data_IF_564681602064
#
_entry.id   IF_564681602064
#
_cell.length_a   1.000
_cell.length_b   1.000
_cell.length_c   1.000
_cell.angle_alpha   90.00
_cell.angle_beta   90.00
_cell.angle_gamma   90.00
#
_symmetry.space_group_name_H-M   'P 1'
#
loop_
_entity.id
_entity.type
_entity.pdbx_description
1 polymer ?
#
# COMPACT_ATOMS: atom_id res chain seq x y z
N UNK A 1 -14.72 -9.26 -6.47
CA UNK A 1 -14.41 -11.18 -6.71
C UNK A 1 -15.13 -11.93 -6.04
N UNK A 2 -16.41 -12.31 -6.07
CA UNK A 2 -17.51 -13.04 -5.12
C UNK A 2 -17.34 -14.44 -5.44
N UNK A 3 -17.34 -15.65 -4.47
CA UNK A 3 -17.05 -17.08 -3.65
C UNK A 3 -17.97 -16.79 -3.33
N UNK A 4 -19.20 -17.74 -3.39
CA UNK A 4 -20.63 -18.19 -3.19
C UNK A 4 -19.80 -20.09 -1.84
N UNK A 5 -19.38 -19.92 -0.98
CA UNK A 5 -19.48 -21.04 0.21
C UNK A 5 -20.68 -20.83 1.06
N UNK A 6 -21.31 -22.25 0.88
CA UNK A 6 -22.45 -22.29 1.87
C UNK A 6 -21.77 -21.97 3.72
N UNK A 7 -21.46 -21.31 3.94
CA UNK A 7 -21.23 -20.95 5.57
C UNK A 7 -22.45 -20.05 6.10
N UNK A 8 -23.30 -20.40 6.87
CA UNK A 8 -24.29 -19.55 7.31
C UNK A 8 -23.65 -18.01 7.92
N UNK A 9 -24.77 -17.26 7.67
CA UNK A 9 -24.35 -16.09 8.07
C UNK A 9 -23.69 -14.93 6.92
N UNK A 10 -24.17 -13.90 6.40
CA UNK A 10 -23.92 -12.80 5.13
C UNK A 10 -22.82 -12.34 5.86
N UNK A 11 -21.91 -12.83 5.10
CA UNK A 11 -20.54 -12.61 5.10
C UNK A 11 -20.30 -12.03 3.28
N UNK A 12 -20.23 -10.60 3.44
CA UNK A 12 -19.72 -10.33 2.12
C UNK A 12 -18.12 -9.79 1.82
N UNK A 13 -17.31 -11.03 1.03
CA UNK A 13 -16.00 -11.71 1.31
C UNK A 13 -15.21 -11.06 0.45
N UNK A 14 -14.26 -9.76 1.25
CA UNK A 14 -13.59 -8.82 0.01
C UNK A 14 -11.76 -9.23 0.81
N UNK A 15 -10.73 -9.33 0.04
CA UNK A 15 -9.44 -9.36 -0.15
C UNK A 15 -8.83 -7.80 0.73
N UNK A 16 -9.64 -7.89 2.23
CA UNK A 16 -8.76 -7.41 2.96
C UNK A 16 -7.63 -8.39 3.60
N UNK A 17 -6.65 -7.66 4.39
CA UNK A 17 -5.85 -8.32 5.09
C UNK A 17 -6.40 -9.22 6.09
N UNK A 18 -7.49 -9.61 6.66
CA UNK A 18 -8.14 -10.03 7.52
C UNK A 18 -8.71 -11.39 7.01
N UNK A 19 -9.23 -11.58 5.57
CA UNK A 19 -9.72 -12.81 4.73
C UNK A 19 -8.57 -13.53 3.90
N UNK A 20 -8.14 -12.72 3.68
CA UNK A 20 -6.93 -13.74 3.22
C UNK A 20 -5.93 -14.80 4.06
N UNK A 21 -5.87 -14.08 5.75
CA UNK A 21 -5.43 -14.90 6.48
C UNK A 21 -6.10 -16.14 7.11
N UNK A 22 -7.85 -16.01 6.72
CA UNK A 22 -8.32 -16.90 6.75
C UNK A 22 -8.95 -18.33 5.94
N UNK A 23 -8.92 -17.62 4.73
CA UNK A 23 -8.74 -18.14 3.63
C UNK A 23 -7.07 -19.46 3.58
N UNK A 24 -5.79 -18.58 3.83
CA UNK A 24 -4.63 -19.36 4.30
C UNK A 24 -5.11 -20.60 5.50
N UNK A 25 -5.38 -20.05 6.81
CA UNK A 25 -5.63 -21.15 7.32
C UNK A 25 -6.82 -22.39 7.35
N UNK A 26 -7.54 -21.96 6.51
CA UNK A 26 -9.01 -22.66 6.27
C UNK A 26 -7.74 -23.78 5.09
N UNK A 27 -7.13 -22.85 4.05
CA UNK A 27 -5.92 -24.31 3.53
C UNK A 27 -5.35 -24.85 4.27
N UNK A 28 -4.58 -24.05 4.99
CA UNK A 28 -3.77 -25.16 6.13
C UNK A 28 -4.65 -26.34 7.06
N UNK A 29 -5.87 -26.10 7.29
CA UNK A 29 -6.51 -26.98 8.10
C UNK A 29 -7.30 -28.50 7.37
N UNK A 30 -7.91 -27.53 6.07
CA UNK A 30 -8.11 -28.75 5.19
C UNK A 30 -7.40 -28.92 4.27
N UNK A 31 -6.12 -28.80 3.82
CA UNK A 31 -5.15 -29.45 3.04
C UNK A 31 -5.72 -28.74 1.57
N UNK A 32 -6.73 -28.22 1.38
CA UNK A 32 -6.99 -27.63 0.24
C UNK A 32 -6.45 -26.63 -0.30
N UNK A 33 -5.77 -26.45 -1.38
CA UNK A 33 -5.31 -25.53 -2.28
C UNK A 33 -6.50 -24.10 -2.58
N UNK A 34 -6.07 -22.77 -2.40
CA UNK A 34 -7.26 -21.94 -2.98
C UNK A 34 -6.27 -21.14 -4.07
N UNK A 35 -7.23 -21.16 -4.81
CA UNK A 35 -6.97 -20.64 -6.47
C UNK A 35 -7.32 -19.24 -7.01
N UNK A 36 -6.60 -18.17 -6.50
CA UNK A 36 -7.22 -16.61 -7.18
C UNK A 36 -7.98 -17.20 -8.37
N UNK A 37 -9.27 -16.38 -9.08
CA UNK A 37 -9.59 -16.40 -9.91
C UNK A 37 -9.97 -14.84 -10.57
N UNK A 38 -9.41 -14.05 -10.77
CA UNK A 38 -9.50 -12.34 -10.82
C UNK A 38 -9.77 -12.46 -12.35
N UNK A 39 -10.66 -10.88 -13.14
CA UNK A 39 -10.63 -10.64 -14.16
C UNK A 39 -9.63 -10.24 -14.70
N UNK A 40 -9.50 -10.71 -16.19
CA UNK A 40 -8.80 -10.31 -16.99
C UNK A 40 -8.19 -9.04 -17.20
N UNK A 41 -7.67 -7.88 -17.01
CA UNK A 41 -7.99 -6.50 -17.34
C UNK A 41 -6.16 -6.37 -17.58
N UNK A 42 -6.21 -4.69 -18.48
CA UNK A 42 -4.77 -4.25 -18.28
C UNK A 42 -4.32 -3.60 -17.10
N UNK A 43 -5.50 -3.09 -16.28
CA UNK A 43 -5.47 -2.25 -15.33
C UNK A 43 -4.40 -0.80 -15.91
N UNK A 44 -4.00 -0.26 -14.74
CA UNK A 44 -3.09 0.85 -14.75
C UNK A 44 -1.87 1.02 -14.25
N UNK A 45 -1.43 1.57 -13.95
CA UNK A 45 0.11 2.63 -13.51
C UNK A 45 -0.19 2.24 -11.74
N UNK A 46 -1.38 2.08 -11.49
CA UNK A 46 -1.88 2.59 -10.29
C UNK A 46 -2.82 1.67 -9.62
N UNK A 47 -3.58 0.67 -10.48
CA UNK A 47 -5.05 0.06 -10.12
C UNK A 47 -4.71 -1.14 -10.96
N UNK A 48 -5.20 -2.52 -10.36
CA UNK A 48 -5.26 -3.55 -11.27
C UNK A 48 -6.42 -3.51 -12.00
N UNK A 49 -7.02 -2.69 -12.22
CA UNK A 49 -8.28 -2.40 -13.16
C UNK A 49 -8.71 -1.41 -13.65
N UNK A 50 -8.56 -1.41 -15.41
CA UNK A 50 -8.53 -0.40 -16.34
C UNK A 50 -10.53 0.37 -15.83
N UNK A 51 -10.24 1.50 -16.79
CA UNK A 51 -11.83 1.90 -17.05
C UNK A 51 -12.51 1.22 -17.62
N UNK A 52 -12.30 0.59 -18.38
CA UNK A 52 -13.25 -0.71 -19.02
C UNK A 52 -13.92 -1.60 -17.96
N UNK A 53 -12.54 -2.16 -17.34
CA UNK A 53 -13.17 -2.91 -16.32
C UNK A 53 -14.15 -2.28 -15.18
N UNK A 54 -14.05 -1.51 -15.30
CA UNK A 54 -14.44 -0.42 -13.81
C UNK A 54 -16.17 -0.65 -14.81
N UNK A 55 -16.19 0.01 -16.00
CA UNK A 55 -17.60 0.32 -16.50
C UNK A 55 -18.36 -0.72 -16.62
N UNK A 56 -17.59 -1.85 -16.95
CA UNK A 56 -18.31 -3.48 -17.20
C UNK A 56 -18.64 -3.91 -15.72
N UNK A 57 -18.22 -3.83 -14.47
CA UNK A 57 -18.65 -3.97 -13.29
C UNK A 57 -19.67 -3.30 -13.07
N UNK A 58 -19.94 -1.79 -13.15
CA UNK A 58 -21.12 -1.45 -12.80
C UNK A 58 -21.86 -1.34 -13.75
N UNK A 59 -21.95 -1.94 -14.81
CA UNK A 59 -23.06 -1.86 -16.12
C UNK A 59 -23.81 -3.11 -15.73
N UNK A 60 -22.58 -4.37 -15.37
CA UNK A 60 -23.32 -5.74 -14.92
C UNK A 60 -24.21 -5.59 -13.25
N UNK A 61 -23.36 -4.56 -12.41
CA UNK A 61 -24.30 -4.67 -11.42
C UNK A 61 -25.72 -4.24 -11.82
N UNK A 62 -25.65 -2.77 -12.35
CA UNK A 62 -26.88 -1.79 -12.63
C UNK A 62 -28.05 -2.88 -13.56
N UNK A 63 -27.42 -4.54 -14.15
CA UNK A 63 -28.26 -4.93 -14.33
C UNK A 63 -28.93 -6.15 -13.97
N UNK A 64 -28.72 -6.27 -12.74
CA UNK A 64 -28.97 -7.59 -11.87
C UNK A 64 -29.80 -7.06 -10.99
N UNK A 65 -30.97 -8.39 -10.82
CA UNK A 65 -31.63 -8.19 -9.90
C UNK A 65 -31.93 -9.11 -8.74
N UNK A 66 -32.51 -8.67 -7.62
CA UNK A 66 -32.69 -9.54 -6.14
C UNK A 66 -31.75 -9.71 -6.27
N UNK A 67 -30.14 -9.28 -5.70
CA UNK A 67 -28.84 -9.72 -5.46
C UNK A 67 -28.57 -9.85 -3.91
N UNK A 68 -28.24 -10.76 -3.89
CA UNK A 68 -27.61 -11.03 -1.93
C UNK A 68 -26.87 -9.69 -1.83
N UNK A 69 -27.26 -9.04 -0.61
CA UNK A 69 -26.88 -7.86 -0.35
C UNK A 69 -27.19 -6.48 -1.37
N UNK A 70 -27.77 -6.31 -2.00
CA UNK A 70 -28.88 -5.06 -2.45
C UNK A 70 -28.13 -4.63 -3.41
N UNK A 71 -26.94 -5.06 -3.69
CA UNK A 71 -26.03 -4.84 -4.51
C UNK A 71 -26.26 -4.86 -6.24
N UNK A 72 -27.85 -4.24 -6.70
CA UNK A 72 -28.12 -4.62 -7.82
C UNK A 72 -28.61 -3.52 -8.43
N UNK A 73 -29.78 -3.44 -9.32
CA UNK A 73 -30.28 -2.23 -10.59
C UNK A 73 -30.94 -1.26 -9.07
N UNK A 74 -31.53 -1.98 -8.50
CA UNK A 74 -32.72 -0.82 -6.99
C UNK A 74 -31.83 -0.26 -6.12
N UNK A 75 -30.22 -0.69 -5.96
CA UNK A 75 -29.55 -0.17 -5.20
C UNK A 75 -29.65 1.39 -5.67
N UNK A 76 -29.80 2.47 -4.68
CA UNK A 76 -29.65 3.61 -4.86
C UNK A 76 -28.12 4.35 -4.97
N UNK A 77 -27.33 3.64 -4.97
CA UNK A 77 -25.50 4.14 -4.36
C UNK A 77 -24.91 2.44 -5.07
N UNK A 78 -25.30 1.92 -5.96
CA UNK A 78 -24.61 1.21 -6.98
C UNK A 78 -22.89 1.86 -7.07
N UNK A 79 -23.20 2.56 -7.90
CA UNK A 79 -21.86 3.54 -8.58
C UNK A 79 -20.43 3.76 -7.30
N UNK A 80 -21.55 4.45 -6.13
CA UNK A 80 -20.27 4.83 -5.23
C UNK A 80 -19.61 3.51 -4.22
N UNK A 81 -20.47 2.20 -4.53
CA UNK A 81 -19.71 1.21 -3.65
C UNK A 81 -19.02 0.52 -4.74
N UNK A 82 -19.23 0.49 -6.08
CA UNK A 82 -18.24 0.10 -7.08
C UNK A 82 -16.89 0.84 -6.78
N UNK A 83 -17.14 2.16 -6.67
CA UNK A 83 -15.87 2.96 -6.81
C UNK A 83 -14.82 2.85 -5.68
N UNK A 84 -15.78 2.06 -4.30
CA UNK A 84 -15.36 2.01 -2.97
C UNK A 84 -14.45 0.78 -3.18
N UNK A 85 -15.06 -0.10 -3.96
CA UNK A 85 -14.43 -1.63 -4.48
C UNK A 85 -13.08 -1.07 -4.85
N UNK A 86 -12.63 -0.35 -6.43
CA UNK A 86 -12.32 0.20 -7.03
C UNK A 86 -10.71 0.64 -6.37
N UNK A 87 -11.18 1.70 -5.32
CA UNK A 87 -10.18 2.25 -4.28
C UNK A 87 -9.55 1.04 -3.49
N UNK A 88 -9.89 0.42 -3.15
CA UNK A 88 -9.02 -0.98 -2.25
C UNK A 88 -8.22 -1.10 -2.90
N UNK A 89 -7.77 -0.87 -4.21
CA UNK A 89 -6.54 -1.74 -4.81
C UNK A 89 -6.13 -0.24 -5.43
N UNK A 90 -6.13 1.20 -5.21
CA UNK A 90 -5.73 1.95 -5.51
C UNK A 90 -3.89 2.17 -4.99
N UNK A 91 -2.99 2.75 -5.65
CA UNK A 91 -1.52 2.34 -6.07
C UNK A 91 -0.94 1.50 -6.06
N UNK A 92 -1.66 0.30 -6.80
CA UNK A 92 -1.13 -1.04 -7.09
C UNK A 92 -1.17 -1.43 -8.44
N UNK A 93 -0.31 -1.79 -9.30
CA UNK A 93 -0.25 -2.00 -10.61
C UNK A 93 -0.73 -3.06 -10.65
N UNK A 94 -1.13 -3.24 -12.15
CA UNK A 94 -1.86 -4.82 -12.49
C UNK A 94 -0.90 -6.20 -12.44
N UNK A 95 0.58 -5.73 -12.38
CA UNK A 95 1.94 -6.85 -12.12
C UNK A 95 1.82 -6.55 -10.65
N UNK A 96 1.47 -6.03 -9.74
CA UNK A 96 2.27 -6.17 -8.48
C UNK A 96 0.83 -6.66 -7.86
N UNK A 97 -0.25 -6.28 -8.34
CA UNK A 97 -1.55 -7.43 -7.54
C UNK A 97 -1.35 -9.08 -8.24
N UNK A 98 -0.78 -8.69 -9.60
CA UNK A 98 -0.83 -10.88 -9.92
C UNK A 98 0.15 -11.46 -9.00
N UNK A 99 1.11 -10.65 -9.11
CA UNK A 99 2.86 -10.92 -7.85
C UNK A 99 2.04 -11.71 -6.75
N UNK A 100 1.64 -10.83 -6.11
CA UNK A 100 1.11 -11.10 -4.70
C UNK A 100 0.41 -12.26 -4.26
N UNK A 101 -0.59 -12.13 -5.70
CA UNK A 101 -1.41 -13.45 -5.55
C UNK A 101 -0.94 -14.86 -5.96
N UNK A 102 -0.06 -14.70 -6.78
CA UNK A 102 1.11 -15.41 -7.57
C UNK A 102 1.87 -16.11 -6.09
N UNK A 103 2.39 -15.21 -5.28
CA UNK A 103 3.39 -15.77 -4.28
C UNK A 103 2.46 -16.03 -3.21
N UNK A 104 1.32 -16.13 -2.66
CA UNK A 104 0.38 -16.26 -1.44
C UNK A 104 -0.17 -17.33 -2.08
N UNK A 105 -0.75 -17.83 -3.20
CA UNK A 105 -1.21 -18.81 -3.62
C UNK A 105 -0.40 -20.17 -4.84
N UNK A 106 0.23 -19.50 -5.25
CA UNK A 106 1.16 -20.21 -6.00
C UNK A 106 0.81 -20.21 -7.91
N UNK A 107 -0.25 -20.30 -7.62
CA UNK A 107 -1.02 -19.68 -9.17
C UNK A 107 -2.11 -18.53 -9.11
N UNK A 108 -2.55 -18.45 -10.38
CA UNK A 108 -3.43 -17.04 -10.48
C UNK A 108 -4.38 -17.81 -11.71
N UNK A 109 -5.78 -17.42 -11.38
CA UNK A 109 -6.49 -17.61 -13.02
C UNK A 109 -7.26 -16.36 -13.31
N UNK A 110 -6.37 -16.10 -14.93
CA UNK A 110 -7.26 -15.47 -15.58
C UNK A 110 -8.67 -15.28 -16.37
N UNK A 111 -9.92 -14.80 -15.50
CA UNK A 111 -11.28 -14.85 -16.17
C UNK A 111 -11.20 -13.88 -17.41
N UNK A 112 -11.68 -13.95 -18.40
CA UNK A 112 -11.96 -13.35 -19.55
C UNK A 112 -12.83 -12.08 -19.37
N UNK A 113 -13.02 -11.27 -19.19
CA UNK A 113 -13.54 -9.74 -18.97
C UNK A 113 -13.65 -9.29 -20.47
N UNK A 114 -13.01 -8.27 -21.18
CA UNK A 114 -13.12 -8.18 -22.19
C UNK A 114 -12.41 -8.67 -23.28
N UNK A 115 -12.82 -8.13 -24.61
CA UNK A 115 -12.53 -8.78 -25.90
C UNK A 115 -11.11 -7.72 -25.92
N UNK A 116 -10.36 -8.58 -26.44
CA UNK A 116 -8.69 -8.12 -27.30
C UNK A 116 -8.66 -6.71 -27.91
N UNK A 117 -9.81 -7.27 -29.08
CA UNK A 117 -9.57 -6.17 -30.02
C UNK A 117 -11.11 -4.85 -30.16
N UNK A 118 -11.09 -4.58 -28.82
CA UNK A 118 -12.39 -3.69 -28.58
C UNK A 118 -12.02 -2.07 -28.95
N UNK A 119 -12.81 -1.71 -29.73
CA UNK A 119 -12.91 0.08 -29.76
C UNK A 119 -12.44 0.73 -28.25
N UNK A 120 -12.25 2.09 -28.47
CA UNK A 120 -11.91 3.04 -26.97
C UNK A 120 -13.00 3.02 -25.92
N UNK A 121 -12.96 2.87 -24.88
CA UNK A 121 -14.19 3.40 -23.95
C UNK A 121 -14.33 4.70 -24.55
N UNK A 122 -16.14 4.49 -24.87
CA UNK A 122 -17.08 6.23 -25.50
C UNK A 122 -16.47 6.93 -24.38
N UNK A 123 -16.39 8.47 -24.90
CA UNK A 123 -16.31 9.33 -24.24
C UNK A 123 -17.34 9.79 -23.11
N UNK A 124 -18.18 9.62 -23.38
CA UNK A 124 -18.98 10.06 -22.14
C UNK A 124 -19.12 8.98 -21.47
N UNK A 125 -18.44 7.35 -21.56
CA UNK A 125 -18.47 6.50 -20.31
C UNK A 125 -17.15 7.08 -19.49
N UNK A 126 -16.12 7.47 -20.42
CA UNK A 126 -15.15 8.08 -19.91
C UNK A 126 -15.21 8.86 -18.50
N UNK A 127 -15.61 9.96 -19.03
CA UNK A 127 -16.01 11.22 -18.76
C UNK A 127 -16.66 10.65 -17.14
N UNK A 128 -18.02 10.32 -17.07
CA UNK A 128 -18.72 10.33 -15.86
C UNK A 128 -18.11 9.07 -14.79
N UNK A 129 -16.75 7.73 -15.46
CA UNK A 129 -16.42 7.50 -13.88
C UNK A 129 -15.21 7.98 -13.57
N UNK A 130 -14.43 9.14 -14.59
CA UNK A 130 -13.30 10.00 -13.73
C UNK A 130 -13.68 11.02 -13.04
N UNK A 131 -14.94 11.76 -13.36
CA UNK A 131 -15.87 12.47 -12.53
C UNK A 131 -16.19 12.01 -11.09
N UNK A 132 -16.58 10.47 -11.46
CA UNK A 132 -16.98 9.38 -9.97
C UNK A 132 -15.90 9.23 -9.13
N UNK A 133 -14.60 8.61 -9.56
CA UNK A 133 -13.52 8.69 -9.18
C UNK A 133 -13.03 9.90 -8.68
N UNK A 134 -13.03 11.43 -9.22
CA UNK A 134 -12.89 12.44 -8.70
C UNK A 134 -14.15 12.92 -7.27
N UNK A 135 -14.98 12.87 -7.68
CA UNK A 135 -16.41 12.57 -6.53
C UNK A 135 -15.93 11.79 -5.17
N UNK A 136 -15.45 10.84 -5.70
CA UNK A 136 -14.81 9.91 -4.24
C UNK A 136 -13.75 10.07 -3.62
N UNK A 137 -12.80 10.54 -4.42
CA UNK A 137 -11.71 11.46 -3.70
C UNK A 137 -11.88 12.30 -2.82
N UNK A 138 -12.39 13.53 -2.85
CA UNK A 138 -12.63 14.75 -2.84
C UNK A 138 -13.92 13.79 -1.06
N UNK A 139 -14.60 13.43 -1.31
CA UNK A 139 -15.46 12.43 -0.27
C UNK A 139 -14.57 12.11 0.83
N UNK A 140 -13.59 11.25 0.02
CA UNK A 140 -12.63 10.30 1.01
C UNK A 140 -12.11 11.19 1.83
N UNK A 141 -10.92 12.35 1.33
CA UNK A 141 -10.33 12.80 1.71
C UNK A 141 -11.04 13.92 2.97
N UNK A 142 -12.10 14.33 2.90
CA UNK A 142 -12.80 15.07 3.72
C UNK A 142 -13.47 14.49 5.25
N UNK A 143 -14.01 13.35 4.57
CA UNK A 143 -15.26 12.64 5.58
C UNK A 143 -14.97 11.04 5.70
N UNK A 144 -13.78 10.69 5.65
CA UNK A 144 -13.34 9.30 5.38
C UNK A 144 -13.71 8.29 4.83
N UNK A 145 -14.25 7.04 5.39
CA UNK A 145 -14.93 5.96 5.26
C UNK A 145 -16.29 6.52 5.48
N UNK A 146 -17.15 7.48 5.22
CA UNK A 146 -18.92 7.99 5.49
C UNK A 146 -19.51 7.01 4.19
N UNK A 147 -20.74 7.14 4.85
CA UNK A 147 -21.38 6.78 3.75
C UNK A 147 -21.72 7.76 2.39
N UNK A 148 -21.30 7.51 1.52
CA UNK A 148 -22.50 8.62 0.32
C UNK A 148 -23.44 9.10 0.22
N UNK A 149 -24.32 8.83 1.08
CA UNK A 149 -25.73 9.27 1.28
C UNK A 149 -25.59 10.02 2.47
N UNK A 150 -24.80 10.46 3.25
CA UNK A 150 -24.51 11.18 4.78
C UNK A 150 -23.33 12.40 3.96
N UNK A 151 -23.59 13.42 5.28
CA UNK A 151 -22.15 14.78 4.65
C UNK A 151 -22.37 15.33 3.28
N UNK A 152 -21.37 16.14 3.32
CA UNK A 152 -21.39 17.22 2.48
C UNK A 152 -21.67 17.40 1.09
N UNK A 153 -21.31 16.10 0.25
CA UNK A 153 -21.53 15.83 -0.89
C UNK A 153 -22.86 15.01 -1.37
N UNK A 154 -23.59 14.46 -0.94
CA UNK A 154 -24.54 13.83 -0.54
C UNK A 154 -25.55 14.02 -1.98
N UNK A 155 -25.98 15.44 -2.40
CA UNK A 155 -26.40 16.14 -3.43
C UNK A 155 -25.67 15.61 -4.94
N UNK A 156 -24.55 15.76 -4.85
CA UNK A 156 -23.27 15.61 -5.89
C UNK A 156 -23.59 14.20 -6.23
N UNK A 157 -23.70 13.20 -5.21
CA UNK A 157 -23.61 11.53 -5.18
C UNK A 157 -24.86 11.18 -6.21
N UNK A 158 -26.18 11.83 -5.53
CA UNK A 158 -27.09 11.69 -6.20
C UNK A 158 -27.62 11.81 -7.47
N UNK A 159 -26.79 13.02 -8.03
CA UNK A 159 -26.52 13.47 -9.03
C UNK A 159 -25.93 12.62 -10.16
N UNK A 160 -24.15 12.42 -9.77
CA UNK A 160 -23.58 11.42 -10.20
C UNK A 160 -24.32 10.16 -10.22
N UNK A 161 -24.72 9.53 -9.27
CA UNK A 161 -25.31 8.39 -9.51
C UNK A 161 -26.42 8.24 -10.66
N UNK A 162 -27.01 9.10 -10.62
CA UNK A 162 -28.18 9.18 -11.76
C UNK A 162 -27.52 9.46 -13.53
N UNK A 163 -26.80 10.56 -13.29
CA UNK A 163 -25.85 10.16 -14.35
C UNK A 163 -25.16 9.30 -15.39
N UNK A 164 -24.42 8.61 -13.72
CA UNK A 164 -23.61 7.22 -14.53
C UNK A 164 -24.95 6.21 -15.23
N UNK A 165 -25.41 6.27 -14.33
CA UNK A 165 -26.72 4.77 -14.83
C UNK A 165 -27.22 5.20 -16.30
N UNK A 166 -27.49 6.77 -16.77
CA UNK A 166 -28.04 7.28 -17.88
C UNK A 166 -27.03 7.03 -18.77
N UNK A 167 -26.03 7.13 -18.45
CA UNK A 167 -24.98 6.96 -19.77
C UNK A 167 -24.39 5.74 -20.08
N UNK A 168 -24.38 5.40 -18.78
CA UNK A 168 -23.99 3.21 -18.85
C UNK A 168 -24.92 2.60 -19.98
N UNK A 169 -26.63 3.24 -19.67
CA UNK A 169 -27.80 2.67 -20.52
C UNK A 169 -28.02 2.88 -22.15
N UNK A 170 -27.69 4.04 -22.32
CA UNK A 170 -27.08 5.10 -23.24
C UNK A 170 -26.06 4.62 -24.33
N UNK A 171 -24.84 3.87 -23.41
CA UNK A 171 -23.93 2.91 -24.46
C UNK A 171 -24.24 1.55 -24.04
N UNK A 172 -25.09 1.29 -24.13
CA UNK A 172 -25.53 -0.62 -23.64
C UNK A 172 -24.88 -1.41 -24.92
N UNK A 173 -24.94 -0.82 -26.03
CA UNK A 173 -24.52 -1.22 -27.20
C UNK A 173 -22.98 -1.62 -27.31
N UNK A 174 -21.99 -0.78 -26.89
CA UNK A 174 -20.66 -0.84 -26.63
C UNK A 174 -20.42 -1.64 -25.48
N UNK A 175 -20.96 -1.45 -24.17
CA UNK A 175 -21.05 -2.22 -23.21
C UNK A 175 -21.12 -3.73 -23.22
N UNK A 176 -22.16 -4.08 -24.11
CA UNK A 176 -22.21 -5.41 -24.75
C UNK A 176 -21.25 -6.01 -25.19
N UNK A 177 -20.85 -5.35 -26.26
CA UNK A 177 -20.21 -5.86 -27.45
C UNK A 177 -18.76 -6.12 -26.68
N UNK A 178 -18.18 -5.02 -25.97
CA UNK A 178 -16.79 -5.41 -25.34
C UNK A 178 -16.49 -6.16 -24.03
N UNK A 179 -18.13 -6.64 -23.78
CA UNK A 179 -17.79 -8.28 -23.11
C UNK A 179 -17.02 -9.48 -23.39
N UNK A 180 -16.18 -10.15 -22.82
CA UNK A 180 -16.11 -11.49 -23.68
C UNK A 180 -17.19 -12.65 -22.94
N UNK A 181 -17.82 -13.24 -23.90
CA UNK A 181 -18.81 -14.17 -23.87
C UNK A 181 -18.70 -15.18 -22.51
N UNK A 182 -20.19 -15.32 -21.90
CA UNK A 182 -20.24 -16.04 -20.46
C UNK A 182 -19.29 -17.24 -20.68
N UNK A 183 -19.84 -18.55 -21.42
CA UNK A 183 -19.59 -19.30 -22.14
C UNK A 183 -17.89 -19.30 -22.04
N UNK A 184 -17.86 -18.80 -22.62
CA UNK A 184 -16.19 -18.39 -23.07
C UNK A 184 -15.10 -18.65 -21.72
N UNK A 185 -15.88 -17.33 -20.86
CA UNK A 185 -15.30 -17.33 -19.68
C UNK A 185 -14.65 -18.80 -18.84
N UNK A 186 -16.49 -19.17 -18.51
CA UNK A 186 -16.16 -20.60 -17.95
C UNK A 186 -15.37 -21.46 -18.32
N UNK A 187 -15.23 -21.73 -19.72
CA UNK A 187 -14.48 -22.63 -20.76
C UNK A 187 -13.19 -22.44 -20.14
N UNK A 188 -12.66 -21.28 -20.30
CA UNK A 188 -11.18 -20.93 -20.13
C UNK A 188 -10.90 -20.98 -18.55
N UNK A 189 -11.67 -20.58 -17.72
CA UNK A 189 -11.16 -20.55 -15.82
C UNK A 189 -11.40 -21.91 -15.54
N UNK A 190 -12.11 -22.97 -16.39
CA UNK A 190 -12.29 -24.73 -16.01
C UNK A 190 -10.82 -25.04 -16.62
N UNK A 191 -10.57 -24.77 -17.72
CA UNK A 191 -9.50 -25.17 -18.23
C UNK A 191 -7.67 -24.91 -17.39
N UNK A 192 -7.82 -23.99 -16.74
CA UNK A 192 -7.02 -23.04 -16.11
C UNK A 192 -6.52 -23.89 -14.82
N UNK A 193 -8.24 -23.65 -14.27
CA UNK A 193 -8.46 -24.73 -12.76
C UNK A 193 -7.80 -26.11 -12.98
N UNK A 194 -7.67 -26.95 -14.38
CA UNK A 194 -7.53 -28.30 -14.34
C UNK A 194 -6.37 -28.55 -14.63
N UNK A 195 -5.49 -27.44 -15.65
CA UNK A 195 -4.18 -27.67 -15.63
C UNK A 195 -3.38 -27.34 -13.93
N UNK A 196 -3.99 -26.31 -13.19
CA UNK A 196 -3.55 -25.76 -11.87
C UNK A 196 -3.74 -27.11 -11.24
N UNK A 197 -4.42 -28.07 -11.18
CA UNK A 197 -4.78 -29.52 -10.36
C UNK A 197 -4.25 -30.61 -10.98
N UNK A 198 -3.57 -30.61 -12.34
CA UNK A 198 -2.43 -31.35 -12.96
C UNK A 198 -1.40 -30.90 -12.14
N UNK A 199 -0.88 -30.01 -12.05
CA UNK A 199 0.50 -28.98 -12.01
C UNK A 199 1.30 -29.18 -12.95
N UNK A 200 0.48 -28.72 -14.09
CA UNK A 200 0.94 -28.06 -15.51
C UNK A 200 1.13 -25.95 -15.37
N UNK A 201 0.74 -25.69 -14.17
CA UNK A 201 0.83 -24.58 -14.06
C UNK A 201 2.18 -24.19 -14.19
N UNK A 202 2.97 -23.49 -14.92
CA UNK A 202 4.37 -22.57 -14.87
C UNK A 202 3.84 -21.65 -13.96
N UNK A 203 4.13 -21.33 -13.16
CA UNK A 203 4.59 -19.87 -12.60
C UNK A 203 4.91 -19.03 -13.65
N UNK A 204 4.60 -17.75 -13.73
CA UNK A 204 5.30 -16.96 -14.75
C UNK A 204 6.95 -16.39 -13.60
N UNK A 205 7.81 -16.09 -14.21
CA UNK A 205 9.25 -15.92 -13.25
C UNK A 205 8.76 -14.47 -13.27
N UNK A 206 7.89 -14.13 -12.17
CA UNK A 206 8.23 -12.20 -11.39
C UNK A 206 9.53 -13.18 -10.83
N UNK A 207 10.59 -11.75 -11.15
CA UNK A 207 11.16 -11.45 -10.30
C UNK A 207 11.14 -11.62 -9.12
N UNK A 208 11.83 -12.50 -8.22
CA UNK A 208 11.60 -12.15 -6.30
C UNK A 208 11.48 -10.84 -5.88
N UNK A 209 10.84 -9.78 -6.24
CA UNK A 209 10.72 -8.44 -5.95
C UNK A 209 9.87 -8.27 -4.49
N UNK A 210 10.73 -8.60 -3.41
CA UNK A 210 9.77 -8.73 -2.50
C UNK A 210 9.00 -7.33 -1.65
N UNK A 211 8.09 -7.07 -2.94
CA UNK A 211 7.67 -5.35 -2.42
C UNK A 211 6.30 -6.22 -0.98
N UNK A 212 5.86 -7.39 -1.40
CA UNK A 212 4.80 -7.48 0.01
C UNK A 212 4.88 -7.54 1.20
N UNK A 213 6.03 -7.24 1.65
CA UNK A 213 6.88 -6.94 3.20
C UNK A 213 7.31 -5.68 3.62
N UNK A 214 7.25 -4.93 2.47
CA UNK A 214 7.65 -3.34 3.42
C UNK A 214 6.96 -2.95 3.75
N UNK A 215 7.48 -2.94 4.95
CA UNK A 215 6.79 -1.75 6.35
C UNK A 215 7.32 -0.26 5.88
N UNK A 216 8.64 -0.33 5.73
CA UNK A 216 9.19 1.36 5.89
C UNK A 216 10.30 1.51 4.49
N UNK A 217 10.56 2.67 4.29
CA UNK A 217 11.78 3.33 3.46
C UNK A 217 12.78 3.55 4.57
N UNK A 218 14.14 3.49 4.76
CA UNK A 218 15.14 4.09 5.31
C UNK A 218 16.05 4.27 4.78
N UNK A 219 17.25 4.86 5.15
CA UNK A 219 18.34 5.03 4.93
C UNK A 219 19.34 4.51 5.94
N UNK A 220 20.23 3.23 5.50
CA UNK A 220 20.66 2.31 6.38
C UNK A 220 22.21 2.92 5.93
N UNK A 221 22.61 3.30 7.73
CA UNK A 221 24.10 3.47 7.94
C UNK A 221 24.96 2.58 8.25
N UNK A 222 26.41 2.84 8.05
CA UNK A 222 27.51 1.53 8.05
C UNK A 222 27.69 2.03 9.89
N UNK A 223 27.00 0.59 10.03
CA UNK A 223 27.95 0.86 12.04
C UNK A 223 29.57 1.09 12.64
N UNK A 224 30.09 0.90 11.62
CA UNK A 224 31.67 0.90 11.82
C UNK A 224 31.57 2.06 11.96
N UNK A 225 31.08 3.21 10.81
CA UNK A 225 31.25 4.73 10.83
C UNK A 225 30.29 5.04 11.83
N UNK A 226 29.14 4.75 12.58
CA UNK A 226 28.55 5.31 13.83
C UNK A 226 29.28 4.73 14.89
N UNK A 227 29.78 3.68 15.23
CA UNK A 227 30.10 3.61 16.29
C UNK A 227 31.66 4.68 16.07
N UNK A 228 32.57 4.40 15.34
CA UNK A 228 33.29 5.41 15.17
C UNK A 228 33.45 6.76 15.42
N UNK A 229 32.15 7.43 14.96
CA UNK A 229 31.69 8.63 15.05
C UNK A 229 30.84 9.01 16.74
N UNK A 230 30.35 8.36 17.09
CA UNK A 230 30.05 8.07 18.52
C UNK A 230 31.17 8.05 19.66
N UNK A 231 32.19 7.34 19.47
CA UNK A 231 33.19 7.64 20.32
C UNK A 231 33.77 8.35 20.37
N UNK A 232 34.62 9.13 18.98
CA UNK A 232 34.80 10.63 18.75
C UNK A 232 33.93 11.36 19.62
N UNK A 233 32.51 11.63 19.75
CA UNK A 233 31.98 12.09 20.06
C UNK A 233 32.03 12.13 21.67
N UNK A 234 31.94 11.02 22.34
CA UNK A 234 32.52 10.45 23.99
C UNK A 234 33.58 11.17 24.30
N UNK A 235 34.34 11.56 23.55
CA UNK A 235 36.04 11.92 23.88
C UNK A 235 35.90 13.18 23.85
N UNK A 236 35.04 14.05 22.82
CA UNK A 236 34.59 15.24 23.21
C UNK A 236 34.06 15.92 24.49
N UNK A 237 32.98 15.15 24.81
CA UNK A 237 31.72 15.09 25.54
C UNK A 237 31.65 14.15 27.13
N UNK A 238 32.51 14.68 27.94
CA UNK A 238 31.98 13.98 29.17
C UNK A 238 31.01 13.26 29.71
N UNK A 239 29.64 14.25 29.32
CA UNK A 239 28.47 13.41 29.29
C UNK A 239 28.07 12.84 28.59
N UNK A 240 28.32 12.77 27.11
CA UNK A 240 27.88 11.67 26.57
C UNK A 240 29.15 10.63 26.49
N UNK A 241 30.47 10.40 27.14
CA UNK A 241 30.47 9.60 27.14
C UNK A 241 30.65 8.35 28.39
N UNK A 242 29.97 8.72 29.49
CA UNK A 242 29.39 8.60 30.62
C UNK A 242 27.77 8.07 30.00
N UNK A 243 27.06 8.61 29.50
CA UNK A 243 25.66 7.88 28.88
C UNK A 243 26.17 6.72 28.01
N UNK A 244 26.93 6.61 26.81
CA UNK A 244 27.23 5.54 26.35
C UNK A 244 28.00 4.31 26.75
N UNK A 245 28.54 4.65 28.05
CA UNK A 245 30.03 3.95 28.74
C UNK A 245 29.02 2.37 28.79
N UNK A 246 27.95 2.24 30.00
CA UNK A 246 27.01 0.92 30.25
C UNK A 246 26.44 0.39 28.97
N UNK A 247 26.67 0.91 27.59
CA UNK A 247 25.21 0.95 26.83
C UNK A 247 25.88 -0.18 25.66
N UNK A 248 25.49 -1.49 25.44
CA UNK A 248 25.90 -2.07 24.32
C UNK A 248 25.35 -1.59 22.91
N UNK A 249 26.22 -0.79 22.36
CA UNK A 249 25.85 -0.31 21.20
C UNK A 249 26.00 -0.89 19.66
N UNK A 250 27.07 -1.77 20.29
CA UNK A 250 27.37 -2.72 18.91
C UNK A 250 25.89 -3.62 18.34
N UNK A 251 24.97 -3.86 19.27
CA UNK A 251 23.54 -4.60 19.18
C UNK A 251 22.70 -3.56 18.77
N UNK A 252 22.55 -2.71 19.09
CA UNK A 252 21.89 -1.64 19.19
C UNK A 252 21.82 -0.80 17.44
N UNK A 253 22.96 -0.70 17.32
CA UNK A 253 23.49 -0.12 15.97
C UNK A 253 23.46 -1.06 14.68
N UNK A 254 23.69 -2.44 14.85
CA UNK A 254 23.13 -3.17 14.20
C UNK A 254 22.12 -2.87 13.15
N UNK A 255 20.96 -2.25 13.37
CA UNK A 255 20.05 -1.77 12.19
C UNK A 255 20.03 -0.02 12.17
N UNK A 256 21.25 0.57 12.62
CA UNK A 256 20.94 1.68 12.53
C UNK A 256 20.68 2.73 11.11
N UNK A 257 19.53 3.33 11.29
CA UNK A 257 18.81 3.60 9.81
C UNK A 257 17.88 5.38 10.46
N UNK A 258 17.98 5.80 9.12
CA UNK A 258 17.03 7.33 9.00
C UNK A 258 15.89 6.92 8.59
N UNK A 259 14.39 6.49 9.54
CA UNK A 259 13.57 6.37 8.62
C UNK A 259 12.55 7.54 7.71
N UNK A 260 12.62 7.08 6.36
CA UNK A 260 12.12 8.21 5.67
C UNK A 260 10.38 8.24 5.65
N UNK A 261 9.97 6.58 5.47
CA UNK A 261 8.33 6.36 5.35
C UNK A 261 8.26 5.77 6.14
N UNK A 262 6.76 5.36 6.81
CA UNK A 262 6.45 3.95 7.68
C UNK A 262 5.02 3.82 7.04
N UNK A 263 5.08 2.67 6.90
CA UNK A 263 3.41 2.05 5.85
C UNK A 263 1.90 2.67 6.82
N UNK A 264 2.28 1.73 8.10
CA UNK A 264 1.01 2.38 8.76
C UNK A 264 1.28 4.23 9.12
N UNK A 265 2.12 5.01 9.27
CA UNK A 265 1.82 6.52 9.12
C UNK A 265 1.68 7.23 8.10
N UNK A 266 2.45 6.87 6.93
CA UNK A 266 2.22 7.46 5.86
C UNK A 266 1.51 6.72 4.52
N UNK A 267 1.44 5.57 4.66
CA UNK A 267 0.79 4.86 3.66
C UNK A 267 1.72 4.33 2.93
N UNK A 268 1.46 3.19 1.72
CA UNK A 268 1.77 2.86 0.90
C UNK A 268 2.59 3.62 -0.11
N UNK A 269 1.96 4.05 -0.83
CA UNK A 269 2.47 5.43 -1.88
C UNK A 269 3.24 6.19 -1.31
N UNK A 270 3.25 6.65 -0.02
CA UNK A 270 4.50 7.61 0.47
C UNK A 270 5.94 6.34 0.77
N UNK A 271 5.81 5.68 1.22
CA UNK A 271 6.72 4.03 0.90
C UNK A 271 7.15 4.18 -0.35
N UNK A 272 6.38 3.55 -1.51
CA UNK A 272 6.69 3.73 -3.08
C UNK A 272 7.26 4.90 -3.32
N UNK A 273 6.87 6.03 -3.27
CA UNK A 273 8.02 7.08 -3.64
C UNK A 273 9.31 7.27 -3.10
N UNK A 274 9.78 6.52 -2.42
CA UNK A 274 11.45 6.62 -2.59
C UNK A 274 11.99 5.27 -3.38
N UNK A 275 10.88 4.66 -4.16
CA UNK A 275 11.68 3.53 -5.54
C UNK A 275 12.29 4.25 -6.09
N UNK A 276 12.43 4.82 -6.61
CA UNK A 276 13.47 5.64 -8.05
C UNK A 276 15.00 5.69 -7.10
N UNK A 277 15.17 5.58 -5.50
CA UNK A 277 16.79 6.21 -4.79
C UNK A 277 16.80 5.05 -4.27
N UNK A 278 16.32 3.92 -4.87
CA UNK A 278 16.49 2.36 -4.32
C UNK A 278 17.83 2.29 -4.35
N UNK A 279 18.94 1.50 -3.48
CA UNK A 279 20.13 1.34 -3.28
C UNK A 279 20.83 2.33 -3.52
N UNK A 280 20.86 3.79 -3.50
CA UNK A 280 21.31 4.81 -3.65
C UNK A 280 21.93 5.23 -2.30
N UNK A 281 23.05 5.92 -2.88
CA UNK A 281 23.90 6.14 -1.78
C UNK A 281 23.29 7.72 -1.35
N UNK A 282 23.32 7.88 0.16
CA UNK A 282 22.10 9.35 0.44
C UNK A 282 23.17 9.89 1.76
N UNK A 283 23.85 10.96 1.28
CA UNK A 283 24.61 11.30 2.63
C UNK A 283 23.54 11.85 3.69
N UNK A 284 23.62 11.81 5.12
CA UNK A 284 23.20 11.81 5.98
C UNK A 284 24.33 12.47 6.78
N UNK A 285 23.65 14.45 7.36
CA UNK A 285 23.87 14.51 8.15
C UNK A 285 23.40 14.55 9.81
N UNK A 286 24.44 14.65 10.77
CA UNK A 286 23.87 14.11 11.87
C UNK A 286 24.71 15.54 12.67
N UNK A 287 23.74 15.90 13.34
CA UNK A 287 23.19 17.67 13.56
C UNK A 287 23.33 17.51 15.22
N UNK A 288 22.71 16.67 15.92
CA UNK A 288 22.41 17.08 17.24
C UNK A 288 22.40 15.26 17.72
N UNK A 289 22.75 15.10 19.25
CA UNK A 289 22.45 13.93 19.86
C UNK A 289 21.71 14.17 20.83
N UNK A 290 20.82 13.53 21.35
CA UNK A 290 19.56 13.88 22.42
C UNK A 290 19.55 12.51 22.79
N UNK A 291 19.38 12.81 24.49
CA UNK A 291 19.43 11.65 25.05
C UNK A 291 18.47 11.59 26.39
N UNK A 292 17.47 10.92 26.91
CA UNK A 292 17.46 10.99 28.40
C UNK A 292 17.45 8.90 28.58
N UNK A 293 17.68 9.22 30.31
CA UNK A 293 17.62 7.97 30.53
C UNK A 293 16.79 6.57 30.34
N UNK A 294 15.76 6.99 29.01
CA UNK A 294 15.13 5.92 28.39
C UNK A 294 15.65 5.74 26.90
N UNK A 295 16.11 6.98 26.29
CA UNK A 295 16.14 6.72 24.90
C UNK A 295 17.29 7.70 24.88
N UNK A 296 18.08 7.47 23.63
CA UNK A 296 19.09 8.05 22.39
C UNK A 296 18.80 8.05 21.25
N UNK A 297 18.80 9.50 20.05
CA UNK A 297 18.64 9.46 18.98
C UNK A 297 19.55 10.56 18.57
N UNK A 298 20.16 10.18 17.45
CA UNK A 298 20.91 11.31 16.48
C UNK A 298 19.85 12.27 15.20
N UNK A 299 19.70 13.14 15.74
CA UNK A 299 18.86 14.17 14.58
C UNK A 299 19.77 14.02 13.25
N UNK A 300 19.30 13.92 12.71
CA UNK A 300 19.35 13.98 11.39
C UNK A 300 19.37 14.07 10.25
N UNK A 301 19.55 15.05 9.19
CA UNK A 301 19.47 15.77 7.73
C UNK A 301 19.74 15.18 6.67
N UNK A 302 18.70 14.99 5.74
CA UNK A 302 19.17 14.17 4.88
C UNK A 302 19.66 15.00 3.72
N UNK A 303 20.48 14.84 2.78
CA UNK A 303 21.04 15.10 1.35
C UNK A 303 20.35 14.82 0.48
N UNK A 304 20.84 15.23 -0.74
CA UNK A 304 20.40 14.91 -2.12
C UNK A 304 20.89 13.86 -3.29
N UNK A 305 20.44 13.22 -3.69
CA UNK A 305 20.42 12.12 -4.95
C UNK A 305 20.59 12.87 -6.30
N UNK A 306 21.22 12.69 -6.96
CA UNK A 306 21.86 13.06 -8.71
C UNK A 306 20.71 14.50 -8.55
N UNK A 307 21.18 15.58 -7.64
CA UNK A 307 20.06 16.77 -7.22
C UNK A 307 19.16 16.70 -7.02
N UNK A 308 18.54 15.87 -6.50
CA UNK A 308 17.24 15.77 -6.08
C UNK A 308 17.26 15.36 -4.51
N UNK A 309 16.32 16.60 -3.55
CA UNK A 309 16.61 16.31 -1.84
C UNK A 309 16.01 15.28 -1.94
N UNK A 310 16.56 14.23 -0.91
CA UNK A 310 15.21 13.08 -0.34
C UNK A 310 14.94 13.74 0.65
N UNK A 311 13.60 13.67 1.62
CA UNK A 311 13.52 14.12 2.59
C UNK A 311 12.51 13.07 3.07
N UNK A 312 12.47 13.04 4.88
CA UNK A 312 11.93 12.13 5.18
C UNK A 312 10.34 12.67 5.38
N UNK A 313 9.09 11.72 5.73
CA UNK A 313 8.17 12.00 5.84
C UNK A 313 7.81 12.38 7.50
N UNK A 314 8.81 11.84 8.52
CA UNK A 314 8.63 12.07 10.01
C UNK A 314 8.82 13.69 9.82
N UNK A 315 8.57 14.68 11.26
CA UNK A 315 8.51 15.88 11.35
C UNK A 315 9.98 16.00 11.94
N UNK A 316 10.74 14.85 12.35
CA UNK A 316 11.89 14.72 12.87
C UNK A 316 12.94 13.94 12.86
N UNK A 317 13.51 14.02 11.49
CA UNK A 317 14.60 12.87 10.81
C UNK A 317 15.43 12.85 12.16
N UNK A 318 15.53 11.40 12.57
CA UNK A 318 16.80 10.95 13.50
C UNK A 318 17.08 9.41 13.21
N UNK A 319 18.45 8.76 13.54
CA UNK A 319 18.48 7.45 14.13
C UNK A 319 18.38 7.32 15.29
N UNK A 320 17.52 5.83 15.85
CA UNK A 320 17.19 5.74 17.33
C UNK A 320 18.93 4.98 17.56
N UNK A 321 19.45 5.22 18.52
CA UNK A 321 20.82 5.00 18.71
C UNK A 321 20.20 3.97 19.82
N UNK A 322 19.32 4.02 21.14
CA UNK A 322 19.25 2.88 22.17
C UNK A 322 18.08 3.22 22.85
N UNK A 323 17.25 2.38 23.13
CA UNK A 323 16.17 1.83 23.91
C UNK A 323 16.33 1.38 25.07
N UNK A 324 15.81 1.83 26.18
CA UNK A 324 15.98 0.67 27.57
C UNK A 324 14.72 -0.56 27.65
N UNK A 325 14.87 -1.27 28.45
CA UNK A 325 14.19 -2.32 28.07
C UNK A 325 12.42 -1.84 28.11
N UNK A 326 12.24 -2.43 27.66
CA UNK A 326 10.67 -3.02 27.08
C UNK A 326 10.24 -1.31 26.53
N UNK A 327 11.25 -0.35 26.25
CA UNK A 327 10.78 0.79 25.54
C UNK A 327 10.83 0.62 24.09
N UNK A 328 9.49 1.21 23.37
CA UNK A 328 9.73 1.20 21.50
C UNK A 328 10.93 2.11 20.89
N UNK A 329 11.35 1.82 20.50
CA UNK A 329 11.92 3.07 19.02
C UNK A 329 10.99 3.90 18.83
N UNK A 330 9.90 3.79 18.53
CA UNK A 330 8.90 4.72 17.85
C UNK A 330 9.17 5.89 18.70
N UNK A 331 9.16 5.70 19.96
CA UNK A 331 9.32 6.59 20.80
C UNK A 331 10.34 7.74 21.05
N UNK A 332 11.31 7.22 20.12
CA UNK A 332 12.42 8.01 19.96
C UNK A 332 12.06 9.59 19.45
N UNK A 333 10.40 9.45 19.11
CA UNK A 333 10.38 10.45 18.60
C UNK A 333 9.61 12.13 18.91
N UNK A 334 8.97 11.83 20.68
CA UNK A 334 9.37 12.36 22.12
C UNK A 334 10.35 12.92 22.36
N UNK A 335 11.83 12.66 22.28
CA UNK A 335 13.30 13.28 22.35
C UNK A 335 12.98 15.33 22.33
N UNK A 336 12.69 15.60 20.94
CA UNK A 336 13.04 16.53 21.41
C UNK A 336 11.84 17.62 22.14
N UNK A 337 10.47 16.96 22.17
CA UNK A 337 9.35 17.20 23.33
C UNK A 337 10.12 17.25 25.09
N UNK A 338 10.88 16.08 25.13
CA UNK A 338 11.42 15.80 26.41
C UNK A 338 12.53 17.01 26.83
N UNK A 339 13.03 17.43 25.55
CA UNK A 339 14.49 18.52 25.82
C UNK A 339 13.84 19.70 25.65
N UNK A 340 12.31 20.02 25.64
CA UNK A 340 11.51 21.42 25.75
C UNK A 340 11.67 21.50 27.20
N UNK A 341 11.33 19.91 27.76
CA UNK A 341 10.78 19.86 28.89
C UNK A 341 11.75 20.03 29.86
N UNK A 342 13.27 19.66 29.40
CA UNK A 342 13.98 19.78 30.31
C UNK A 342 14.49 18.48 30.66
N UNK A 343 13.84 17.29 30.38
CA UNK A 343 14.13 15.58 30.52
C UNK A 343 14.63 14.81 30.00
N UNK A 344 15.45 15.77 28.57
CA UNK A 344 16.59 15.09 28.11
C UNK A 344 17.68 15.98 27.29
N UNK A 345 18.81 15.91 27.32
CA UNK A 345 19.91 16.32 26.93
C UNK A 345 19.94 16.14 25.73
N UNK A 346 20.43 17.68 25.03
CA UNK A 346 21.02 18.07 23.42
C UNK A 346 22.21 18.36 23.38
N UNK A 347 23.08 17.63 22.98
CA UNK A 347 24.28 18.21 22.32
C UNK A 347 24.54 18.16 20.80
N UNK A 348 24.88 19.24 20.76
CA UNK A 348 25.12 20.16 18.87
C UNK A 348 25.80 19.48 18.83
N UNK A 349 26.01 19.41 17.29
CA UNK A 349 27.11 18.84 16.50
C UNK A 349 27.54 20.18 15.50
N UNK A 350 28.53 20.25 15.94
CA UNK A 350 28.71 21.79 14.85
C UNK A 350 30.25 21.29 14.71
N UNK A 351 31.10 21.48 13.11
CA UNK A 351 30.49 21.53 12.20
C UNK A 351 29.57 20.16 12.19
N UNK A 352 28.40 19.75 11.81
CA UNK A 352 27.78 19.05 11.18
C UNK A 352 28.40 17.37 10.77
N UNK A 353 28.52 16.39 10.92
CA UNK A 353 29.24 14.97 10.46
C UNK A 353 28.26 14.21 9.41
N UNK A 354 28.56 14.72 8.33
CA UNK A 354 28.29 13.35 7.30
C UNK A 354 28.40 12.12 7.15
N UNK A 355 27.55 10.92 7.12
CA UNK A 355 28.01 9.96 6.96
C UNK A 355 27.00 9.56 5.73
N UNK A 356 27.88 8.53 4.56
CA UNK A 356 26.74 7.98 3.59
C UNK A 356 26.13 6.42 3.90
N UNK A 357 24.85 6.50 3.91
CA UNK A 357 24.15 5.40 3.87
C UNK A 357 23.54 4.85 2.68
N UNK A 358 23.45 3.64 2.63
CA UNK A 358 21.61 3.23 1.74
C UNK A 358 20.65 2.96 1.31
N UNK A 359 19.38 3.82 0.77
CA UNK A 359 18.33 3.79 1.21
C UNK A 359 17.65 2.34 0.25
N UNK A 360 17.01 1.99 1.62
CA UNK A 360 16.51 0.53 0.94
C UNK A 360 14.83 -0.01 1.70
N UNK A 361 14.39 -0.37 1.45
CA UNK A 361 13.22 -1.24 2.08
C UNK A 361 13.38 -2.30 2.96
N UNK A 362 12.71 -2.05 4.30
CA UNK A 362 12.42 -2.77 5.43
C UNK A 362 10.89 -3.85 5.30
#
# INVERSE_FOLDING_TARGET
MFLRGDIGDSSYAYITGGLVHEIEDMCRSTKASAVPVVPDSEGTETNPFSLDALAVFMFRVLHRVNHPGNLDKASPNAGYVLLMFYHLYEGKSRKEFESELIERFGSIVKMPLLTPDRNPLPEPVKSVLEEGINLYKLHTNRHGRLESTKGMYTKDWAKWEKQLREILFDNSGYLNSVQAPFELSVKQVLEQLRAIAKGEYTTPRTEKRKFGNIVFAAVSLPVTEMISFLSNLGERNPEVEAFLKDKNMENSLAKAHVTLAHKRSHGVTAVASYGPFLHQEVPVDMIALLFSDQLAALEARLGSVDGEKISSKNQWPHVTLWTAEGVAAKEANTLPQLVSEGKATRIEINPPVTITGILDFF
#
